data_IF_288326035568
#
_entry.id   IF_288326035568
#
_cell.length_a   1.000
_cell.length_b   1.000
_cell.length_c   1.000
_cell.angle_alpha   90.00
_cell.angle_beta   90.00
_cell.angle_gamma   90.00
#
_symmetry.space_group_name_H-M   'P 1'
#
loop_
_entity.id
_entity.type
_entity.pdbx_description
1 polymer ?
#
# COMPACT_ATOMS: atom_id res chain seq x y z
N UNK A 1 25.91 -53.07 51.61
CA UNK A 1 26.29 -52.05 50.41
C UNK A 1 25.58 -52.45 49.39
N UNK A 2 24.71 -51.31 48.62
CA UNK A 2 23.88 -51.30 47.40
C UNK A 2 23.02 -50.57 47.55
N UNK A 3 22.85 -49.29 47.67
CA UNK A 3 21.08 -48.99 47.22
C UNK A 3 20.98 -47.12 47.09
N UNK A 4 22.04 -46.65 46.66
CA UNK A 4 22.62 -45.21 46.25
C UNK A 4 23.01 -44.83 45.16
N UNK A 5 22.83 -45.68 44.23
CA UNK A 5 23.50 -44.93 42.65
C UNK A 5 22.37 -45.30 41.45
N UNK A 6 21.00 -45.39 41.85
CA UNK A 6 19.89 -45.79 40.63
C UNK A 6 19.05 -44.55 40.42
N UNK A 7 19.23 -43.44 41.51
CA UNK A 7 18.27 -42.20 41.16
C UNK A 7 19.53 -41.01 40.32
N UNK A 8 20.35 -40.72 40.30
CA UNK A 8 21.65 -39.93 39.93
C UNK A 8 21.38 -40.14 38.19
N UNK A 9 21.46 -41.64 37.80
CA UNK A 9 21.39 -41.74 36.62
C UNK A 9 20.56 -42.07 35.68
N UNK A 10 19.06 -42.14 36.12
CA UNK A 10 17.58 -41.90 35.22
C UNK A 10 17.57 -40.22 34.78
N UNK A 11 17.95 -39.40 35.35
CA UNK A 11 17.27 -37.79 35.46
C UNK A 11 18.90 -37.36 34.36
N UNK A 12 19.98 -37.91 34.09
CA UNK A 12 20.92 -37.62 33.52
C UNK A 12 20.74 -38.21 32.18
N UNK A 13 19.67 -39.46 32.18
CA UNK A 13 19.93 -40.35 30.76
C UNK A 13 18.60 -39.18 30.46
N UNK A 14 17.25 -38.77 30.62
CA UNK A 14 16.20 -38.21 30.62
C UNK A 14 16.39 -36.73 29.72
N UNK A 15 17.82 -36.21 30.59
CA UNK A 15 17.80 -34.92 29.92
C UNK A 15 18.69 -35.26 28.24
N UNK A 16 19.58 -36.11 28.53
CA UNK A 16 20.18 -36.76 27.55
C UNK A 16 19.32 -36.71 26.35
N UNK A 17 18.33 -37.52 26.57
CA UNK A 17 17.24 -37.86 25.53
C UNK A 17 16.08 -37.05 24.92
N UNK A 18 16.07 -36.16 25.75
CA UNK A 18 15.39 -34.59 25.27
C UNK A 18 16.67 -33.43 24.84
N UNK A 19 17.48 -33.52 25.11
CA UNK A 19 18.49 -32.95 23.97
C UNK A 19 18.46 -33.44 22.84
N UNK A 20 19.18 -35.01 23.07
CA UNK A 20 18.91 -35.26 21.70
C UNK A 20 17.90 -35.35 20.59
N UNK A 21 16.50 -35.29 20.90
CA UNK A 21 15.52 -34.91 20.27
C UNK A 21 15.38 -33.75 19.72
N UNK A 22 15.98 -32.60 20.75
CA UNK A 22 15.70 -31.13 19.95
C UNK A 22 16.46 -31.45 18.81
N UNK A 23 17.82 -31.63 19.29
CA UNK A 23 19.46 -32.00 17.93
C UNK A 23 18.57 -32.47 16.86
N UNK A 24 18.32 -33.25 16.87
CA UNK A 24 17.38 -34.58 15.60
C UNK A 24 16.38 -33.64 14.76
N UNK A 25 15.21 -33.04 15.94
CA UNK A 25 14.45 -32.16 15.08
C UNK A 25 15.02 -30.78 14.18
N UNK A 26 15.98 -30.34 14.88
CA UNK A 26 16.68 -29.55 14.26
C UNK A 26 17.99 -29.55 13.08
N UNK A 27 18.16 -31.06 13.21
CA UNK A 27 19.21 -31.48 11.96
C UNK A 27 17.96 -31.78 10.96
N UNK A 28 16.82 -32.57 11.38
CA UNK A 28 15.80 -32.48 9.69
C UNK A 28 15.39 -31.14 10.13
N UNK A 29 14.81 -30.02 10.69
CA UNK A 29 14.52 -29.26 9.69
C UNK A 29 15.68 -28.46 8.66
N UNK A 30 16.82 -28.90 9.00
CA UNK A 30 17.92 -28.04 8.27
C UNK A 30 18.53 -29.05 6.90
N UNK A 31 18.26 -30.38 6.95
CA UNK A 31 18.23 -31.18 5.98
C UNK A 31 17.07 -30.80 4.95
N UNK A 32 15.83 -30.83 5.18
CA UNK A 32 14.58 -30.46 4.70
C UNK A 32 14.55 -29.27 3.48
N UNK A 33 15.27 -28.39 4.58
CA UNK A 33 15.92 -26.71 3.64
C UNK A 33 16.68 -26.86 2.69
N UNK A 34 17.88 -27.65 2.81
CA UNK A 34 19.15 -28.33 1.80
C UNK A 34 18.29 -28.69 0.36
N UNK A 35 17.30 -29.77 0.72
CA UNK A 35 16.93 -30.91 -0.19
C UNK A 35 15.74 -29.73 -1.35
N UNK A 36 14.95 -28.64 -0.66
CA UNK A 36 14.31 -28.02 -1.88
C UNK A 36 14.89 -27.25 -2.11
N UNK A 37 16.17 -27.07 -2.25
CA UNK A 37 17.02 -25.87 -3.00
C UNK A 37 18.30 -26.36 -3.82
N UNK A 38 18.50 -27.64 -3.60
CA UNK A 38 19.23 -28.41 -4.68
C UNK A 38 18.82 -29.05 -6.08
N UNK A 39 17.99 -28.15 -6.92
CA UNK A 39 17.89 -28.80 -8.06
C UNK A 39 18.30 -28.06 -9.32
N UNK A 40 19.23 -28.02 -10.12
CA UNK A 40 19.60 -27.65 -11.16
C UNK A 40 21.33 -27.41 -11.32
N UNK A 41 21.75 -28.56 -12.01
CA UNK A 41 23.12 -28.21 -12.35
C UNK A 41 24.05 -26.72 -13.39
N UNK A 42 24.96 -26.45 -12.87
CA UNK A 42 26.14 -26.71 -13.59
C UNK A 42 26.29 -26.00 -15.43
N UNK A 43 27.48 -25.53 -15.70
CA UNK A 43 28.46 -25.37 -15.12
C UNK A 43 29.39 -24.12 -16.25
N UNK A 44 30.74 -23.95 -15.78
CA UNK A 44 31.35 -22.83 -16.84
C UNK A 44 31.34 -21.49 -16.62
N UNK A 45 32.54 -20.46 -17.28
CA UNK A 45 33.26 -20.35 -16.68
C UNK A 45 34.41 -19.08 -16.73
N UNK A 46 34.73 -18.04 -16.39
CA UNK A 46 35.70 -16.78 -16.70
C UNK A 46 35.16 -15.40 -16.85
N UNK A 47 35.04 -14.33 -16.54
CA UNK A 47 36.31 -13.33 -16.78
C UNK A 47 36.12 -12.72 -15.83
N UNK A 48 37.29 -11.99 -14.68
CA UNK A 48 37.46 -10.48 -14.22
C UNK A 48 36.46 -9.39 -14.67
N UNK A 49 36.59 -8.47 -13.84
CA UNK A 49 36.76 -7.26 -14.21
C UNK A 49 35.91 -6.03 -13.47
N UNK A 50 36.73 -5.43 -11.95
CA UNK A 50 37.05 -4.88 -11.29
C UNK A 50 37.12 -3.39 -11.99
N UNK A 51 36.00 -2.58 -11.70
CA UNK A 51 35.92 -1.04 -11.83
C UNK A 51 34.88 -0.15 -11.44
N UNK A 52 35.70 0.58 -10.00
CA UNK A 52 35.27 1.65 -9.85
C UNK A 52 35.28 3.27 -10.92
N UNK A 53 34.24 3.83 -10.45
CA UNK A 53 34.06 5.13 -10.83
C UNK A 53 32.61 5.75 -11.32
N UNK A 54 32.50 6.97 -10.79
CA UNK A 54 31.72 7.66 -11.45
C UNK A 54 29.96 8.15 -11.04
N UNK A 55 29.65 8.76 -9.82
CA UNK A 55 28.30 8.84 -10.47
C UNK A 55 28.22 10.56 -11.30
N UNK A 56 26.78 9.77 -12.31
CA UNK A 56 26.20 11.00 -12.93
C UNK A 56 24.69 11.09 -13.04
N UNK A 57 24.00 11.81 -12.20
CA UNK A 57 22.73 12.12 -12.56
C UNK A 57 22.42 11.96 -13.83
N UNK A 58 21.28 10.85 -14.00
CA UNK A 58 21.31 10.55 -15.20
C UNK A 58 19.56 9.93 -15.24
N UNK A 59 18.29 10.71 -15.80
CA UNK A 59 17.05 10.58 -15.68
C UNK A 59 16.89 8.78 -16.18
N UNK A 60 16.20 8.15 -15.23
CA UNK A 60 15.94 6.85 -15.53
C UNK A 60 14.36 6.85 -16.39
N UNK A 61 14.45 7.06 -17.68
CA UNK A 61 13.75 6.53 -18.15
C UNK A 61 13.45 4.91 -18.01
N UNK A 62 11.78 4.40 -17.92
CA UNK A 62 11.68 3.57 -17.40
C UNK A 62 11.60 2.97 -18.96
N UNK A 63 12.63 2.40 -19.15
CA UNK A 63 12.66 1.26 -20.00
C UNK A 63 11.76 -0.18 -20.14
N UNK A 64 10.99 -0.53 -21.08
CA UNK A 64 9.94 -2.05 -21.17
C UNK A 64 10.96 -2.75 -21.23
N UNK A 65 12.58 -3.05 -20.27
CA UNK A 65 13.00 -4.12 -20.95
C UNK A 65 13.18 -4.96 -19.70
N UNK A 66 12.18 -5.40 -18.87
CA UNK A 66 11.87 -6.59 -17.53
C UNK A 66 11.74 -7.69 -18.49
N UNK A 67 12.15 -8.13 -19.78
CA UNK A 67 11.92 -9.53 -19.98
C UNK A 67 13.27 -10.29 -20.37
N UNK A 68 14.36 -9.80 -19.65
CA UNK A 68 15.57 -10.61 -19.62
C UNK A 68 16.53 -10.31 -18.72
N UNK A 69 15.89 -10.13 -17.57
CA UNK A 69 16.82 -9.60 -16.06
C UNK A 69 16.67 -11.01 -15.18
N UNK A 70 17.71 -11.92 -15.15
CA UNK A 70 18.36 -13.23 -14.48
C UNK A 70 17.26 -12.82 -13.08
N UNK A 71 16.39 -13.87 -12.83
CA UNK A 71 15.51 -13.62 -11.94
C UNK A 71 15.95 -13.74 -10.35
N UNK A 72 17.50 -14.20 -10.46
CA UNK A 72 18.35 -14.07 -9.18
C UNK A 72 19.17 -12.55 -8.95
N UNK A 73 18.86 -11.78 -10.33
CA UNK A 73 19.82 -10.90 -9.62
C UNK A 73 19.29 -9.73 -8.80
N UNK A 74 17.33 -9.63 -8.71
CA UNK A 74 16.66 -8.67 -7.88
C UNK A 74 17.45 -8.81 -6.22
N UNK A 75 17.11 -10.19 -6.28
CA UNK A 75 18.02 -11.70 -5.10
C UNK A 75 18.59 -11.40 -4.26
N UNK A 76 19.82 -11.15 -5.24
CA UNK A 76 21.15 -11.16 -4.94
C UNK A 76 21.29 -9.27 -4.66
N UNK A 77 20.85 -8.10 -5.42
CA UNK A 77 20.87 -6.92 -4.79
C UNK A 77 20.11 -6.88 -3.73
N UNK A 78 19.39 -7.76 -2.94
CA UNK A 78 18.36 -7.63 -2.24
C UNK A 78 19.39 -7.50 -0.88
N UNK A 79 19.53 -8.81 -1.25
CA UNK A 79 20.49 -9.46 0.00
C UNK A 79 21.95 -8.75 0.55
N UNK A 80 22.44 -8.03 -0.71
CA UNK A 80 23.58 -7.04 -0.38
C UNK A 80 23.32 -6.01 0.51
N UNK A 81 21.91 -5.27 -0.07
CA UNK A 81 21.65 -4.20 0.02
C UNK A 81 21.33 -4.11 1.65
N UNK A 82 20.82 -5.29 2.23
CA UNK A 82 20.45 -5.65 3.60
C UNK A 82 21.79 -6.30 4.29
N UNK A 83 22.93 -6.56 3.50
CA UNK A 83 24.05 -7.10 4.36
C UNK A 83 24.57 -5.70 4.95
N UNK A 84 24.68 -4.52 3.83
CA UNK A 84 25.37 -3.21 3.69
C UNK A 84 24.31 -1.98 4.50
N UNK A 85 23.30 -2.69 4.81
CA UNK A 85 22.18 -1.55 5.94
C UNK A 85 22.84 -2.09 7.42
N UNK A 86 22.60 -3.45 7.72
CA UNK A 86 23.22 -4.05 8.67
C UNK A 86 24.83 -3.34 9.46
N UNK A 87 25.50 -3.79 7.99
CA UNK A 87 27.47 -2.95 8.09
C UNK A 87 27.25 -1.64 8.56
N UNK A 88 26.45 -1.10 7.95
CA UNK A 88 26.32 0.83 8.63
C UNK A 88 25.49 0.95 10.12
N UNK A 89 24.52 0.05 9.86
CA UNK A 89 24.15 -0.07 11.84
C UNK A 89 24.88 -0.38 12.91
N UNK A 90 25.75 -1.32 12.72
CA UNK A 90 26.94 -2.03 13.59
C UNK A 90 28.13 -0.82 13.67
N UNK A 91 28.21 -0.31 12.80
CA UNK A 91 29.22 0.92 12.92
C UNK A 91 28.63 1.81 13.24
N UNK A 92 27.31 2.90 13.11
CA UNK A 92 26.89 3.65 13.84
C UNK A 92 26.47 3.30 14.98
N UNK A 93 26.49 2.13 15.91
CA UNK A 93 26.67 1.47 17.08
C UNK A 93 27.83 1.61 18.22
N UNK A 94 28.43 1.10 16.72
CA UNK A 94 30.19 1.22 17.17
C UNK A 94 30.77 2.71 17.76
N UNK A 95 30.47 3.64 16.82
CA UNK A 95 30.33 5.13 16.94
C UNK A 95 30.03 5.75 18.16
N UNK A 96 28.78 5.33 18.66
CA UNK A 96 27.81 5.69 19.42
C UNK A 96 28.06 5.53 21.07
N UNK A 97 28.77 4.03 21.13
CA UNK A 97 29.61 3.47 22.23
C UNK A 97 30.66 4.05 22.72
N UNK A 98 32.13 4.57 21.28
CA UNK A 98 32.98 5.05 21.66
C UNK A 98 32.83 6.42 22.00
N UNK A 99 31.80 7.35 21.74
CA UNK A 99 31.25 8.14 21.86
C UNK A 99 30.83 8.20 24.08
N UNK A 100 29.88 7.68 24.21
CA UNK A 100 29.87 7.23 25.24
C UNK A 100 30.85 7.41 26.44
N UNK A 101 32.17 6.07 26.05
CA UNK A 101 33.20 5.83 27.04
C UNK A 101 33.94 7.25 26.92
N UNK A 102 34.26 8.19 25.90
CA UNK A 102 34.89 9.10 25.76
C UNK A 102 34.16 10.26 27.03
N UNK A 103 32.87 10.62 26.75
CA UNK A 103 32.27 11.25 27.41
C UNK A 103 32.15 10.93 29.14
N UNK A 104 31.87 9.92 29.68
CA UNK A 104 32.21 8.77 30.76
C UNK A 104 33.44 9.56 31.24
N UNK A 105 34.76 9.13 30.86
CA UNK A 105 36.06 9.09 30.96
C UNK A 105 36.17 10.55 30.92
N UNK A 106 35.77 11.86 30.60
CA UNK A 106 35.98 12.56 30.88
C UNK A 106 35.00 13.15 32.46
N UNK A 107 34.29 12.96 32.78
CA UNK A 107 33.36 13.18 33.29
C UNK A 107 34.16 12.53 34.86
N UNK A 108 34.57 11.42 34.94
CA UNK A 108 35.64 10.82 35.96
C UNK A 108 37.16 11.43 36.30
N UNK A 109 37.42 12.07 34.97
CA UNK A 109 38.28 12.84 35.25
C UNK A 109 38.14 14.09 35.92
N UNK A 110 36.81 15.32 35.42
CA UNK A 110 36.91 16.11 35.99
C UNK A 110 36.57 16.29 37.52
N UNK A 111 35.78 15.02 38.36
CA UNK A 111 34.97 14.67 39.68
C UNK A 111 36.26 14.08 40.39
N UNK A 112 37.53 13.53 39.94
CA UNK A 112 38.46 13.56 40.27
C UNK A 112 39.39 14.35 40.62
N UNK A 113 39.05 15.64 39.60
CA UNK A 113 40.68 16.49 39.60
C UNK A 113 39.62 17.76 40.59
N UNK A 114 38.29 17.96 40.86
CA UNK A 114 37.17 18.88 41.74
C UNK A 114 38.32 17.95 43.22
N UNK A 115 38.04 16.84 43.46
CA UNK A 115 38.76 16.13 44.80
C UNK A 115 40.18 16.25 45.00
N UNK A 116 40.76 16.33 43.97
CA UNK A 116 42.26 16.25 44.22
C UNK A 116 42.22 18.13 45.03
N UNK A 117 41.73 18.83 43.66
CA UNK A 117 41.45 20.46 44.74
C UNK A 117 41.40 20.54 45.64
N UNK A 118 40.26 19.88 46.07
CA UNK A 118 39.96 19.93 47.51
C UNK A 118 40.97 19.57 48.50
N UNK A 119 41.40 18.78 48.31
CA UNK A 119 42.37 18.01 49.38
C UNK A 119 43.64 18.61 49.09
N UNK A 120 43.91 19.07 47.85
CA UNK A 120 45.26 20.22 47.91
C UNK A 120 44.75 21.45 48.81
N UNK A 121 43.93 22.02 48.57
CA UNK A 121 43.36 23.00 49.25
C UNK A 121 43.72 22.77 51.02
N UNK A 122 43.09 21.70 51.54
CA UNK A 122 43.23 21.40 53.27
C UNK A 122 44.47 20.78 53.58
N UNK A 123 45.67 20.42 52.78
CA UNK A 123 46.69 20.13 52.42
C UNK A 123 47.87 21.30 52.84
N UNK A 124 47.40 22.54 52.19
CA UNK A 124 48.02 23.93 51.73
C UNK A 124 48.82 24.39 53.37
N UNK A 125 50.20 24.41 53.32
CA UNK A 125 51.07 25.11 54.44
C UNK A 125 50.07 26.37 55.24
N UNK A 126 49.84 27.06 53.98
CA UNK A 126 49.20 28.69 54.82
C UNK A 126 47.86 28.78 55.63
N UNK A 127 47.64 26.97 55.81
CA UNK A 127 46.01 26.52 56.37
C UNK A 127 46.26 25.76 57.20
N UNK A 128 47.33 24.98 57.31
CA UNK A 128 47.96 24.13 58.61
C UNK A 128 47.69 24.65 59.97
N UNK A 129 47.89 25.55 60.39
CA UNK A 129 47.87 26.07 61.61
C UNK A 129 45.98 26.67 61.70
N UNK A 130 44.92 26.49 60.95
CA UNK A 130 43.86 26.73 61.26
C UNK A 130 43.22 25.14 61.46
N UNK A 131 43.94 23.80 61.14
CA UNK A 131 43.67 22.49 61.71
C UNK A 131 44.46 22.01 62.95
N UNK A 132 45.29 22.58 63.48
CA UNK A 132 45.97 22.22 65.01
C UNK A 132 45.09 22.41 65.85
N UNK A 133 44.94 21.86 66.74
CA UNK A 133 43.85 21.29 68.08
C UNK A 133 44.63 22.29 68.91
N UNK A 134 46.31 22.99 69.09
CA UNK A 134 46.59 23.38 70.09
C UNK A 134 46.97 25.25 70.11
N UNK A 135 45.99 25.75 68.80
CA UNK A 135 46.69 26.94 68.33
C UNK A 135 45.52 28.15 69.40
N UNK A 136 46.46 28.79 70.16
CA UNK A 136 45.59 29.75 71.35
C UNK A 136 45.12 31.34 70.50
N UNK A 137 45.04 31.43 69.21
CA UNK A 137 44.48 32.71 68.33
C UNK A 137 44.44 32.03 66.77
N UNK A 138 42.89 31.81 66.46
CA UNK A 138 43.01 31.85 64.74
C UNK A 138 43.50 33.32 64.33
N UNK A 139 43.95 33.59 63.29
CA UNK A 139 44.26 34.49 62.31
C UNK A 139 42.48 34.88 61.18
N UNK A 140 41.86 35.42 61.78
CA UNK A 140 40.71 36.41 61.09
C UNK A 140 40.94 36.50 59.45
N UNK A 141 42.16 37.13 58.61
CA UNK A 141 42.34 37.04 57.67
C UNK A 141 42.57 36.18 56.83
N UNK A 142 43.12 35.08 57.61
CA UNK A 142 43.75 33.89 57.15
C UNK A 142 42.63 32.80 56.97
N UNK A 143 41.54 33.11 57.69
CA UNK A 143 40.88 32.47 57.58
C UNK A 143 39.46 32.86 56.81
N UNK A 144 38.82 34.05 56.72
CA UNK A 144 38.46 34.71 55.66
C UNK A 144 38.71 33.83 53.94
N UNK A 145 40.22 34.16 53.92
CA UNK A 145 40.96 33.62 52.76
C UNK A 145 40.52 32.17 52.19
N UNK A 146 40.49 31.63 53.59
CA UNK A 146 40.23 30.09 53.22
C UNK A 146 38.66 29.90 53.15
N UNK A 147 37.90 30.29 53.95
CA UNK A 147 36.77 30.91 53.22
C UNK A 147 36.24 31.05 52.56
N UNK A 148 36.65 32.59 51.32
CA UNK A 148 36.97 32.19 49.80
C UNK A 148 37.26 30.83 49.35
N UNK A 149 38.30 30.67 49.08
CA UNK A 149 38.65 29.63 48.36
C UNK A 149 38.00 28.43 48.05
N UNK A 150 37.68 28.35 49.67
CA UNK A 150 36.36 27.51 49.46
C UNK A 150 34.71 27.02 48.73
N UNK A 151 34.31 28.32 49.13
CA UNK A 151 33.13 29.17 48.85
C UNK A 151 33.33 28.60 46.92
N UNK A 152 34.24 29.43 46.11
CA UNK A 152 34.93 29.30 44.81
C UNK A 152 34.65 28.27 44.33
N UNK A 153 35.35 26.99 45.39
CA UNK A 153 35.33 25.26 44.88
C UNK A 153 34.21 24.55 44.59
N UNK A 154 33.02 24.88 45.93
CA UNK A 154 31.89 24.98 46.33
C UNK A 154 31.09 25.14 44.86
N UNK A 155 31.29 26.43 44.57
CA UNK A 155 30.78 26.68 43.52
C UNK A 155 31.02 26.06 42.34
N UNK A 156 32.31 26.23 41.89
CA UNK A 156 32.31 25.62 40.92
C UNK A 156 31.96 23.58 41.04
N UNK A 157 32.26 22.80 41.78
CA UNK A 157 31.40 21.93 42.08
C UNK A 157 29.92 21.49 41.80
N UNK A 158 29.56 22.11 42.61
CA UNK A 158 27.73 22.36 42.31
C UNK A 158 27.45 23.02 41.01
N UNK A 159 28.33 23.85 40.16
CA UNK A 159 28.46 23.87 38.47
C UNK A 159 28.52 22.31 37.66
N UNK A 160 29.54 21.47 38.23
CA UNK A 160 30.00 20.25 37.12
C UNK A 160 28.70 19.66 37.98
N UNK A 161 28.54 19.03 38.83
CA UNK A 161 27.59 18.48 39.12
C UNK A 161 25.57 18.60 38.59
N UNK A 162 25.76 19.92 38.16
CA UNK A 162 24.51 20.01 37.29
C UNK A 162 24.53 19.98 36.10
N UNK A 163 25.67 20.41 35.51
CA UNK A 163 26.28 19.66 34.12
C UNK A 163 26.00 18.35 33.33
N UNK A 164 26.58 17.22 34.49
CA UNK A 164 26.45 16.01 34.77
C UNK A 164 25.38 15.58 34.93
N UNK A 165 23.91 15.99 35.89
CA UNK A 165 23.15 15.71 35.86
C UNK A 165 21.90 14.79 34.82
N UNK A 166 22.43 15.20 33.78
CA UNK A 166 21.56 14.05 33.08
C UNK A 166 21.99 13.30 32.43
N UNK A 167 23.97 12.65 33.18
CA UNK A 167 24.13 11.58 32.80
C UNK A 167 23.60 10.60 33.88
N UNK A 168 23.20 10.81 35.25
CA UNK A 168 23.23 9.73 36.32
C UNK A 168 21.59 9.91 36.58
N UNK A 169 20.42 11.15 36.29
CA UNK A 169 19.04 11.32 36.18
C UNK A 169 18.36 9.79 35.52
N UNK A 170 17.97 8.95 35.68
CA UNK A 170 17.17 8.12 35.11
C UNK A 170 16.38 8.65 34.44
N UNK A 171 15.27 9.31 35.84
CA UNK A 171 14.06 9.89 35.23
C UNK A 171 13.86 10.81 34.00
N UNK A 172 15.50 11.76 34.04
CA UNK A 172 15.55 12.42 32.90
C UNK A 172 15.69 11.86 31.67
N UNK A 173 16.20 11.13 31.80
CA UNK A 173 16.64 10.11 30.69
C UNK A 173 14.94 9.50 29.95
N UNK A 174 14.65 8.67 30.91
CA UNK A 174 13.48 8.05 30.30
C UNK A 174 12.34 9.03 29.71
N UNK A 175 11.92 10.39 30.56
CA UNK A 175 11.27 11.61 29.96
C UNK A 175 11.83 12.02 27.93
N UNK A 176 12.97 12.23 28.11
CA UNK A 176 13.84 12.56 27.01
C UNK A 176 14.07 10.94 25.65
N UNK A 177 13.75 10.14 26.59
CA UNK A 177 13.45 8.58 25.41
C UNK A 177 12.20 8.61 24.88
N UNK A 178 11.36 8.96 25.98
CA UNK A 178 9.65 9.10 25.68
C UNK A 178 9.58 10.26 24.67
N UNK A 179 10.38 11.63 25.13
CA UNK A 179 9.94 12.95 23.98
C UNK A 179 10.22 12.36 22.41
N UNK A 180 11.34 11.80 22.53
CA UNK A 180 11.94 11.07 21.34
C UNK A 180 11.11 10.27 20.50
N UNK A 181 10.52 9.34 21.35
CA UNK A 181 9.56 8.28 20.55
C UNK A 181 8.42 8.73 20.16
N UNK A 182 8.14 10.01 20.49
CA UNK A 182 6.84 11.01 19.95
C UNK A 182 6.90 11.76 18.85
N UNK A 183 8.28 12.26 19.04
CA UNK A 183 8.46 12.70 18.22
C UNK A 183 9.10 12.35 16.85
N UNK A 184 9.55 10.89 17.25
CA UNK A 184 9.68 10.19 15.44
C UNK A 184 8.06 9.42 15.02
N UNK A 185 7.70 9.17 16.47
CA UNK A 185 6.73 8.50 15.84
C UNK A 185 5.12 9.11 15.12
N UNK A 186 5.25 11.10 15.27
CA UNK A 186 4.54 11.34 14.81
C UNK A 186 5.11 11.63 13.33
N UNK A 187 6.47 12.06 13.01
CA UNK A 187 7.30 11.89 11.68
C UNK A 187 6.72 10.86 10.56
N UNK A 188 6.66 9.71 11.91
CA UNK A 188 6.72 8.31 11.11
C UNK A 188 5.15 8.21 10.61
N UNK A 189 4.09 9.17 10.95
CA UNK A 189 2.67 9.13 10.80
C UNK A 189 2.53 9.98 9.51
N UNK A 190 3.50 11.30 9.14
CA UNK A 190 3.35 11.94 8.28
C UNK A 190 4.05 11.69 7.13
N UNK A 191 4.83 10.93 7.04
CA UNK A 191 5.53 9.82 6.02
C UNK A 191 4.59 9.38 5.76
N UNK A 192 4.21 7.90 6.52
CA UNK A 192 3.08 7.14 6.18
C UNK A 192 1.58 7.65 5.30
N UNK A 193 1.78 9.09 5.99
CA UNK A 193 0.47 9.59 5.19
C UNK A 193 1.01 10.34 4.08
N UNK A 194 2.20 10.99 3.78
CA UNK A 194 2.59 11.18 2.48
C UNK A 194 2.72 10.36 1.33
N UNK A 195 3.48 9.26 1.89
CA UNK A 195 3.62 7.84 1.18
C UNK A 195 2.07 7.48 0.88
N UNK A 196 1.20 6.88 1.35
CA UNK A 196 -0.27 6.77 1.02
C UNK A 196 -1.03 8.02 -0.36
N UNK A 197 -1.11 8.99 0.18
CA UNK A 197 -1.24 10.37 -0.88
C UNK A 197 -0.17 10.16 -2.05
N UNK A 198 1.04 10.13 -1.91
CA UNK A 198 1.61 9.88 -3.50
C UNK A 198 1.14 8.24 -3.98
N UNK A 199 1.08 7.55 -3.39
CA UNK A 199 1.10 6.34 -3.89
C UNK A 199 -0.83 6.27 -4.62
N UNK A 200 -1.21 7.35 -4.07
CA UNK A 200 -2.70 7.27 -4.36
C UNK A 200 -2.87 8.32 -6.02
N UNK A 201 -1.88 9.34 -6.30
CA UNK A 201 -1.56 10.11 -7.10
C UNK A 201 -1.14 9.02 -8.00
N UNK A 202 0.07 8.44 -8.00
CA UNK A 202 0.51 7.47 -9.26
C UNK A 202 -0.03 6.46 -9.48
N UNK A 203 -1.25 5.58 -9.04
CA UNK A 203 -1.89 4.76 -9.24
C UNK A 203 -3.37 5.54 -10.34
N UNK A 204 -3.60 6.86 -9.87
CA UNK A 204 -4.70 7.41 -10.77
C UNK A 204 -4.55 8.24 -11.36
N UNK A 205 -3.01 9.06 -11.48
CA UNK A 205 -2.61 9.91 -12.19
C UNK A 205 -2.66 9.85 -13.33
N UNK A 206 -3.76 9.81 -14.58
CA UNK A 206 -3.22 9.67 -16.20
C UNK A 206 -1.99 10.99 -16.40
N UNK A 207 -0.70 10.16 -16.95
CA UNK A 207 0.56 10.52 -17.38
C UNK A 207 0.32 11.90 -18.60
N UNK A 208 0.56 12.62 -18.16
CA UNK A 208 0.82 14.40 -19.51
C UNK A 208 0.35 13.46 -20.72
N UNK A 209 1.06 12.83 -21.35
CA UNK A 209 0.80 12.93 -22.51
C UNK A 209 -0.27 12.07 -22.72
N UNK A 210 -0.69 11.02 -22.16
CA UNK A 210 -2.29 10.57 -21.98
C UNK A 210 -3.62 11.40 -22.19
N UNK A 211 -2.93 12.30 -21.17
CA UNK A 211 -4.10 13.35 -21.57
C UNK A 211 -4.39 14.10 -22.33
N UNK A 212 -2.93 14.75 -23.24
CA UNK A 212 -3.04 15.44 -24.57
C UNK A 212 -3.57 14.41 -25.41
N UNK A 213 -3.42 13.39 -25.94
CA UNK A 213 -4.37 12.36 -26.43
C UNK A 213 -5.70 13.05 -26.42
N UNK A 214 -6.56 12.62 -24.95
CA UNK A 214 -7.83 13.10 -25.14
C UNK A 214 -8.14 14.18 -25.47
N UNK A 215 -7.18 15.68 -25.40
CA UNK A 215 -7.56 16.70 -26.04
C UNK A 215 -7.27 17.09 -27.25
N UNK A 216 -6.28 16.79 -27.96
CA UNK A 216 -6.69 16.43 -29.44
C UNK A 216 -7.57 15.85 -30.51
N UNK A 217 -8.20 14.75 -29.66
CA UNK A 217 -9.16 14.05 -29.85
C UNK A 217 -10.41 15.05 -30.12
N UNK A 218 -10.46 15.61 -28.87
CA UNK A 218 -11.66 16.42 -28.76
C UNK A 218 -11.69 17.70 -29.76
N UNK A 219 -10.71 18.43 -29.96
CA UNK A 219 -10.10 19.13 -30.54
C UNK A 219 -10.61 18.78 -32.48
N UNK A 220 -10.31 17.63 -32.48
CA UNK A 220 -10.80 17.09 -33.95
C UNK A 220 -12.55 16.71 -34.04
N UNK A 221 -12.94 16.38 -32.87
CA UNK A 221 -14.03 16.66 -32.76
C UNK A 221 -14.57 17.85 -33.12
N UNK A 222 -14.39 19.02 -32.09
CA UNK A 222 -15.17 20.80 -32.26
C UNK A 222 -14.93 20.94 -33.73
N UNK A 223 -13.91 20.76 -34.24
CA UNK A 223 -13.78 20.99 -35.89
C UNK A 223 -14.23 20.19 -36.75
N UNK A 224 -14.49 19.10 -36.89
CA UNK A 224 -15.26 18.58 -37.23
C UNK A 224 -16.35 17.40 -36.71
N UNK A 225 -17.25 18.47 -36.34
CA UNK A 225 -18.65 17.80 -35.49
C UNK A 225 -19.57 17.01 -36.16
N UNK A 226 -19.71 17.00 -37.44
CA UNK A 226 -20.92 16.59 -38.50
C UNK A 226 -20.37 14.78 -38.76
N UNK A 227 -18.85 14.92 -38.89
CA UNK A 227 -18.75 13.66 -39.14
C UNK A 227 -18.43 12.31 -37.54
N UNK A 228 -18.26 13.14 -36.16
CA UNK A 228 -18.38 12.41 -35.12
C UNK A 228 -19.49 12.30 -34.62
N UNK A 229 -20.75 13.64 -34.83
CA UNK A 229 -21.88 13.32 -33.97
C UNK A 229 -22.96 12.29 -34.57
N UNK A 230 -23.55 11.44 -33.65
CA UNK A 230 -24.94 10.30 -33.56
C UNK A 230 -26.16 11.56 -33.67
N UNK A 231 -26.21 12.45 -33.02
CA UNK A 231 -27.53 13.29 -32.84
C UNK A 231 -28.06 13.07 -34.02
N UNK A 232 -29.26 13.04 -33.96
CA UNK A 232 -30.26 12.92 -35.20
C UNK A 232 -30.10 11.94 -35.71
N UNK A 233 -28.68 10.71 -35.83
CA UNK A 233 -29.31 9.34 -36.97
C UNK A 233 -29.74 8.25 -36.24
N UNK A 234 -30.45 7.61 -37.00
CA UNK A 234 -31.41 6.21 -36.13
C UNK A 234 -30.37 5.66 -35.60
N UNK A 235 -30.60 4.92 -34.41
CA UNK A 235 -29.60 3.53 -33.95
C UNK A 235 -30.10 2.68 -34.99
N UNK A 236 -28.77 2.16 -35.77
CA UNK A 236 -28.78 0.83 -36.03
C UNK A 236 -29.40 -0.55 -35.27
N UNK A 237 -29.93 -0.86 -36.06
CA UNK A 237 -31.11 -1.99 -35.46
C UNK A 237 -29.51 -3.29 -34.89
N UNK A 238 -28.40 -3.15 -35.27
CA UNK A 238 -27.56 -4.07 -34.87
C UNK A 238 -27.09 -4.06 -33.50
N UNK A 239 -27.64 -2.86 -33.01
CA UNK A 239 -27.39 -2.46 -31.09
C UNK A 239 -28.15 -2.89 -30.50
N UNK A 240 -29.61 -3.73 -30.81
CA UNK A 240 -30.35 -4.45 -30.07
C UNK A 240 -30.71 -5.41 -31.08
N UNK A 241 -30.11 -6.22 -31.61
CA UNK A 241 -30.24 -7.72 -32.21
C UNK A 241 -29.54 -8.64 -31.23
N UNK A 242 -30.14 -9.98 -30.70
CA UNK A 242 -30.02 -11.01 -29.59
C UNK A 242 -28.78 -11.97 -30.18
N UNK A 243 -29.22 -11.74 -31.29
CA UNK A 243 -28.16 -12.93 -32.29
C UNK A 243 -26.88 -12.82 -32.35
N UNK A 244 -26.61 -10.90 -32.17
CA UNK A 244 -25.23 -10.44 -32.05
C UNK A 244 -24.20 -10.59 -30.78
N UNK A 245 -23.19 -10.85 -30.83
CA UNK A 245 -21.58 -10.94 -29.64
C UNK A 245 -21.97 -9.17 -28.89
N UNK A 246 -23.21 -9.37 -28.03
CA UNK A 246 -22.68 -7.88 -27.29
C UNK A 246 -21.79 -7.66 -26.30
N UNK A 247 -20.76 -6.85 -26.05
CA UNK A 247 -20.60 -6.32 -24.94
C UNK A 247 -20.65 -5.29 -24.68
N UNK A 248 -20.63 -4.97 -23.23
CA UNK A 248 -20.31 -3.61 -22.00
C UNK A 248 -19.25 -3.12 -21.51
N UNK A 249 -18.86 -1.89 -21.74
CA UNK A 249 -17.68 -1.58 -21.35
C UNK A 249 -17.73 -0.05 -21.04
N UNK A 250 -17.20 0.02 -19.64
CA UNK A 250 -17.70 1.38 -18.70
C UNK A 250 -16.51 1.95 -18.75
N UNK A 251 -16.48 2.89 -19.08
CA UNK A 251 -14.70 3.64 -18.93
C UNK A 251 -14.74 5.27 -18.77
N UNK A 252 -13.61 5.52 -18.24
CA UNK A 252 -13.26 7.09 -18.12
C UNK A 252 -11.94 7.76 -18.99
N UNK A 253 -11.70 6.42 -19.77
CA UNK A 253 -10.36 6.47 -19.97
C UNK A 253 -10.01 5.55 -21.67
N UNK A 254 -9.88 6.94 -22.52
CA UNK A 254 -10.03 6.90 -23.92
C UNK A 254 -9.15 5.73 -24.28
N UNK A 255 -7.37 5.54 -23.77
CA UNK A 255 -7.06 4.65 -24.29
C UNK A 255 -6.99 3.27 -23.92
N UNK A 256 -7.80 3.16 -22.57
CA UNK A 256 -7.96 1.66 -22.27
C UNK A 256 -8.96 1.09 -22.49
N UNK A 257 -10.60 1.80 -22.76
CA UNK A 257 -11.31 1.40 -23.93
C UNK A 257 -10.83 0.96 -24.91
N UNK A 258 -10.55 1.71 -25.71
CA UNK A 258 -9.79 1.74 -27.10
C UNK A 258 -9.02 0.29 -27.42
N UNK A 259 -8.15 -0.01 -26.56
CA UNK A 259 -7.27 -1.50 -26.12
C UNK A 259 -7.87 -2.50 -25.82
N UNK A 260 -9.22 -1.86 -24.96
CA UNK A 260 -10.07 -3.36 -24.79
C UNK A 260 -10.81 -3.92 -26.33
N UNK A 261 -11.07 -3.08 -27.13
CA UNK A 261 -12.01 -3.34 -28.43
C UNK A 261 -11.16 -3.66 -28.87
N UNK A 262 -10.04 -2.79 -29.26
CA UNK A 262 -8.86 -3.15 -30.24
C UNK A 262 -8.50 -4.64 -30.24
N UNK A 263 -8.30 -5.42 -29.17
CA UNK A 263 -7.48 -6.23 -28.68
C UNK A 263 -8.83 -7.64 -28.81
N UNK A 264 -10.03 -7.03 -28.90
CA UNK A 264 -10.96 -8.03 -29.04
C UNK A 264 -11.41 -8.21 -30.51
N UNK A 265 -11.51 -7.61 -31.05
CA UNK A 265 -11.59 -7.55 -32.61
C UNK A 265 -10.99 -7.98 -33.54
N UNK A 266 -9.47 -7.57 -32.89
CA UNK A 266 -7.97 -7.99 -33.94
C UNK A 266 -8.29 -9.65 -33.06
N UNK A 267 -8.80 -10.30 -32.25
CA UNK A 267 -8.49 -11.78 -31.66
C UNK A 267 -9.63 -12.60 -32.17
N UNK A 268 -10.98 -11.53 -32.90
CA UNK A 268 -12.27 -12.10 -33.14
C UNK A 268 -12.23 -13.21 -34.44
N UNK A 269 -12.57 -14.09 -35.17
CA UNK A 269 -12.70 -14.62 -36.04
C UNK A 269 -13.94 -13.84 -36.71
N UNK A 270 -15.15 -13.72 -36.54
CA UNK A 270 -16.05 -12.94 -37.69
C UNK A 270 -16.13 -11.49 -36.94
N UNK A 271 -15.57 -10.43 -36.61
CA UNK A 271 -15.47 -9.25 -36.29
C UNK A 271 -16.85 -8.75 -36.20
N UNK A 272 -17.51 -8.58 -37.67
CA UNK A 272 -18.82 -8.15 -37.52
C UNK A 272 -19.67 -8.67 -36.98
N UNK A 273 -19.69 -9.71 -36.59
CA UNK A 273 -20.49 -10.29 -35.32
C UNK A 273 -20.57 -9.47 -34.15
N UNK A 274 -19.67 -8.70 -33.65
CA UNK A 274 -19.12 -8.11 -32.36
C UNK A 274 -19.60 -6.97 -32.52
N UNK A 275 -20.80 -6.32 -31.41
CA UNK A 275 -21.48 -4.90 -30.82
C UNK A 275 -20.82 -4.83 -29.84
N UNK A 276 -20.43 -3.94 -29.53
CA UNK A 276 -19.27 -2.96 -27.96
C UNK A 276 -20.46 -2.00 -27.82
N UNK A 277 -21.06 -1.90 -26.35
CA UNK A 277 -21.59 -0.69 -26.25
C UNK A 277 -20.66 0.08 -25.10
N UNK A 278 -19.92 1.12 -25.23
CA UNK A 278 -18.72 1.98 -24.48
C UNK A 278 -19.66 2.85 -23.97
N UNK A 279 -19.57 3.06 -22.34
CA UNK A 279 -20.36 3.79 -21.97
C UNK A 279 -19.00 4.76 -21.08
N UNK A 280 -19.69 6.41 -21.26
CA UNK A 280 -18.33 7.37 -20.47
C UNK A 280 -19.30 8.30 -20.04
N UNK A 281 -18.26 8.75 -19.07
CA UNK A 281 -18.54 10.14 -18.82
C UNK A 281 -19.12 11.44 -20.03
N UNK A 282 -19.56 12.37 -20.14
CA UNK A 282 -19.79 13.59 -20.91
C UNK A 282 -18.63 14.42 -21.38
N UNK A 283 -17.43 13.96 -20.58
CA UNK A 283 -16.34 14.75 -20.56
C UNK A 283 -15.75 13.71 -21.79
N UNK A 284 -15.47 12.19 -21.77
CA UNK A 284 -14.53 11.60 -22.89
C UNK A 284 -15.28 11.22 -23.59
N UNK A 285 -17.05 11.43 -23.76
CA UNK A 285 -17.79 10.97 -24.50
C UNK A 285 -16.92 11.45 -26.00
N UNK A 286 -16.60 13.15 -26.54
CA UNK A 286 -15.96 14.07 -27.09
C UNK A 286 -15.05 12.91 -27.83
N UNK A 287 -14.14 12.59 -27.10
CA UNK A 287 -12.79 11.67 -27.65
C UNK A 287 -13.18 10.49 -27.91
N UNK A 288 -13.84 9.70 -26.86
CA UNK A 288 -14.31 8.16 -27.54
C UNK A 288 -14.72 8.03 -28.74
N UNK A 289 -15.84 8.76 -29.13
CA UNK A 289 -16.32 9.19 -30.59
C UNK A 289 -15.50 8.98 -31.45
N UNK A 290 -14.56 10.10 -31.40
CA UNK A 290 -13.55 9.94 -32.58
C UNK A 290 -12.83 9.09 -33.02
N UNK A 291 -12.33 8.29 -31.38
CA UNK A 291 -11.09 7.42 -30.98
C UNK A 291 -11.84 6.17 -31.77
N UNK A 292 -13.03 5.77 -31.81
CA UNK A 292 -13.71 4.61 -32.39
C UNK A 292 -13.86 4.96 -34.07
N UNK A 293 -14.40 5.76 -34.37
CA UNK A 293 -15.00 6.64 -35.50
C UNK A 293 -13.78 6.81 -36.84
N UNK A 294 -11.86 6.97 -35.92
CA UNK A 294 -11.11 7.24 -36.47
C UNK A 294 -10.39 5.92 -37.46
N UNK A 295 -11.20 4.61 -36.75
CA UNK A 295 -10.54 3.50 -36.96
C UNK A 295 -11.26 2.58 -37.71
N UNK A 296 -11.32 1.61 -39.21
CA UNK A 296 -11.86 0.50 -39.03
C UNK A 296 -11.78 -0.66 -38.32
N UNK A 297 -12.73 -0.87 -37.76
CA UNK A 297 -12.64 -2.46 -37.07
C UNK A 297 -13.27 -3.77 -37.70
N UNK A 298 -12.53 -3.58 -39.05
CA UNK A 298 -13.46 -5.08 -40.25
C UNK A 298 -14.72 -5.41 -39.55
N UNK A 299 -15.41 -3.99 -39.57
CA UNK A 299 -17.18 -4.01 -39.61
C UNK A 299 -18.09 -4.46 -38.05
N UNK A 300 -16.60 -4.50 -37.03
CA UNK A 300 -17.50 -4.43 -35.42
C UNK A 300 -18.34 -3.40 -35.54
N UNK A 301 -19.20 -3.50 -34.62
CA UNK A 301 -20.58 -2.34 -33.96
C UNK A 301 -19.86 -1.86 -32.97
N UNK A 302 -20.08 -0.50 -32.82
CA UNK A 302 -19.58 0.18 -31.77
C UNK A 302 -20.12 1.38 -31.55
N UNK A 303 -20.73 1.44 -30.99
CA UNK A 303 -21.73 2.62 -29.73
C UNK A 303 -21.29 2.96 -28.45
N UNK A 304 -21.16 4.07 -28.85
CA UNK A 304 -20.65 5.11 -27.90
C UNK A 304 -21.71 5.99 -27.04
N UNK A 305 -22.02 6.08 -25.53
CA UNK A 305 -23.11 6.73 -24.54
C UNK A 305 -22.45 7.47 -23.83
N UNK A 306 -22.94 8.67 -23.27
CA UNK A 306 -22.74 9.10 -22.04
C UNK A 306 -23.93 8.29 -21.35
N UNK A 307 -23.49 8.58 -19.87
CA UNK A 307 -24.04 8.27 -18.53
C UNK A 307 -25.60 8.84 -18.57
N UNK A 308 -25.51 10.28 -19.28
CA UNK A 308 -26.65 11.19 -19.09
C UNK A 308 -27.29 10.86 -20.36
N UNK A 309 -27.31 9.97 -21.32
CA UNK A 309 -27.70 9.25 -21.91
C UNK A 309 -29.16 8.60 -21.74
N UNK A 310 -29.22 7.99 -20.42
CA UNK A 310 -29.60 6.94 -19.56
C UNK A 310 -31.00 8.05 -19.10
N UNK A 311 -32.04 8.07 -19.76
CA UNK A 311 -33.31 8.41 -18.99
C UNK A 311 -33.73 8.27 -17.69
N UNK A 312 -33.35 6.92 -17.20
CA UNK A 312 -33.48 6.02 -15.82
C UNK A 312 -33.02 6.20 -14.81
N UNK A 313 -31.62 6.98 -15.25
CA UNK A 313 -30.77 6.90 -14.30
C UNK A 313 -30.48 8.66 -13.55
N UNK A 314 -31.67 8.67 -12.63
CA UNK A 314 -32.16 9.57 -11.91
C UNK A 314 -31.76 9.20 -10.30
N UNK A 315 -32.37 10.13 -9.87
CA UNK A 315 -31.75 9.97 -8.18
C UNK A 315 -33.07 9.49 -7.82
N UNK A 316 -34.35 9.47 -8.02
CA UNK A 316 -35.79 8.55 -7.84
C UNK A 316 -35.61 7.18 -7.74
N UNK A 317 -34.87 6.77 -9.15
CA UNK A 317 -34.48 5.50 -9.21
C UNK A 317 -33.34 4.22 -8.58
N UNK A 318 -32.20 5.85 -8.78
CA UNK A 318 -30.74 4.86 -8.32
C UNK A 318 -30.40 5.57 -7.11
N UNK A 319 -30.06 4.74 -5.85
CA UNK A 319 -30.01 4.88 -4.49
C UNK A 319 -28.82 5.34 -4.42
N UNK A 320 -27.64 5.66 -5.42
CA UNK A 320 -26.38 5.74 -5.28
C UNK A 320 -26.42 7.12 -5.71
N UNK A 321 -27.20 7.60 -6.64
CA UNK A 321 -27.42 9.05 -7.18
C UNK A 321 -27.90 9.79 -6.25
N UNK A 322 -29.08 9.69 -5.81
CA UNK A 322 -29.47 9.87 -4.22
C UNK A 322 -28.39 10.54 -3.07
N UNK A 323 -27.87 9.15 -3.09
CA UNK A 323 -26.49 9.38 -1.85
C UNK A 323 -25.54 10.35 -2.32
N UNK A 324 -25.04 10.54 -3.57
CA UNK A 324 -23.99 11.24 -3.87
C UNK A 324 -25.08 13.15 -4.18
N UNK A 325 -26.16 12.99 -4.23
CA UNK A 325 -26.93 14.32 -3.93
C UNK A 325 -27.00 15.15 -2.47
N UNK A 326 -26.53 13.83 -1.57
CA UNK A 326 -26.67 14.57 0.01
C UNK A 326 -25.28 15.53 0.30
N UNK A 327 -25.30 16.20 0.33
CA UNK A 327 -24.19 17.29 1.19
C UNK A 327 -23.24 17.01 2.13
N UNK A 328 -23.25 15.77 2.55
CA UNK A 328 -22.71 15.46 3.82
C UNK A 328 -22.21 14.13 3.50
N UNK A 329 -22.40 13.49 2.25
CA UNK A 329 -21.72 12.10 1.69
C UNK A 329 -20.32 13.08 0.77
N UNK A 330 -20.83 13.86 -0.01
CA UNK A 330 -20.16 14.73 -0.71
C UNK A 330 -19.15 15.67 0.11
N UNK A 331 -19.36 15.82 1.13
CA UNK A 331 -18.41 16.57 2.04
C UNK A 331 -17.35 15.70 2.70
N UNK A 332 -17.76 14.31 2.72
CA UNK A 332 -17.38 12.92 2.96
C UNK A 332 -16.19 12.56 2.20
N UNK A 333 -16.55 12.50 0.90
CA UNK A 333 -15.54 11.75 -0.16
C UNK A 333 -14.64 12.94 -0.87
N UNK A 334 -15.52 14.34 -1.24
CA UNK A 334 -15.11 15.56 -1.97
C UNK A 334 -14.20 16.06 -1.48
N UNK A 335 -14.53 16.39 0.05
CA UNK A 335 -13.65 17.30 0.60
C UNK A 335 -12.27 16.36 1.08
N UNK A 336 -11.58 16.97 0.26
CA UNK A 336 -9.89 16.67 0.00
C UNK A 336 -9.37 18.31 0.66
N UNK A 337 -9.52 18.85 1.76
CA UNK A 337 -9.40 19.98 2.14
C UNK A 337 -8.13 18.81 2.74
N UNK A 338 -6.93 19.51 2.58
CA UNK A 338 -5.23 18.71 2.67
C UNK A 338 -5.35 18.66 4.26
N UNK A 339 -6.21 19.94 5.27
CA UNK A 339 -6.53 19.45 6.40
C UNK A 339 -7.01 18.14 7.32
N UNK A 340 -8.10 17.34 6.34
CA UNK A 340 -8.40 16.64 6.84
C UNK A 340 -7.85 14.99 6.52
N UNK A 341 -7.24 14.76 6.00
CA UNK A 341 -6.28 13.77 6.10
C UNK A 341 -4.99 13.42 6.82
N UNK A 342 -5.46 14.49 7.90
CA UNK A 342 -4.35 14.18 8.86
C UNK A 342 -4.98 13.25 10.04
N UNK A 343 -6.24 12.64 10.21
CA UNK A 343 -6.63 11.95 11.38
C UNK A 343 -7.25 10.46 11.25
N UNK A 344 -6.91 9.86 9.85
CA UNK A 344 -7.03 8.71 9.52
C UNK A 344 -6.38 7.97 8.33
N UNK A 345 -5.24 7.62 8.25
CA UNK A 345 -4.70 6.58 6.61
C UNK A 345 -5.45 5.64 6.77
N UNK A 346 -6.11 4.53 7.46
CA UNK A 346 -7.24 3.58 7.28
C UNK A 346 -8.15 4.04 6.72
N UNK A 347 -8.58 5.08 6.73
CA UNK A 347 -10.17 5.94 5.97
C UNK A 347 -9.63 6.19 4.21
N UNK A 348 -8.66 6.64 4.09
CA UNK A 348 -7.80 6.65 3.01
C UNK A 348 -8.39 5.74 1.62
N UNK A 349 -8.25 4.78 1.81
CA UNK A 349 -8.38 3.38 1.42
C UNK A 349 -10.08 3.40 0.51
N UNK A 350 -10.86 3.77 1.71
CA UNK A 350 -12.15 3.36 1.64
C UNK A 350 -12.69 4.96 1.24
N UNK A 351 -11.92 6.09 0.79
CA UNK A 351 -12.32 7.33 0.18
C UNK A 351 -11.93 7.39 -1.29
N UNK A 352 -12.14 5.93 -2.08
CA UNK A 352 -11.69 6.55 -3.27
C UNK A 352 -12.97 6.85 -4.16
N UNK A 353 -12.92 8.17 -5.02
CA UNK A 353 -13.87 8.35 -5.78
C UNK A 353 -14.39 7.53 -7.18
N UNK A 354 -13.62 6.35 -6.84
CA UNK A 354 -14.33 5.28 -8.16
C UNK A 354 -15.31 4.23 -7.42
N UNK A 355 -15.49 4.41 -6.01
CA UNK A 355 -16.79 3.65 -5.24
C UNK A 355 -18.14 4.58 -5.37
N UNK A 356 -18.01 5.95 -5.97
CA UNK A 356 -18.99 6.86 -6.74
C UNK A 356 -19.09 6.81 -7.97
N UNK A 357 -17.67 6.35 -8.70
CA UNK A 357 -18.33 6.73 -9.92
C UNK A 357 -19.45 6.06 -10.40
N UNK A 358 -20.04 6.75 -10.77
CA UNK A 358 -21.52 6.13 -11.65
C UNK A 358 -21.51 5.15 -12.68
N UNK A 359 -20.76 5.22 -13.48
CA UNK A 359 -19.34 3.98 -14.11
C UNK A 359 -19.61 2.80 -13.37
N UNK A 360 -19.26 2.78 -11.98
CA UNK A 360 -18.76 1.42 -11.56
C UNK A 360 -20.14 1.02 -11.26
N UNK A 361 -21.38 1.74 -11.22
CA UNK A 361 -22.20 1.23 -10.20
C UNK A 361 -23.15 0.75 -11.75
N UNK A 362 -23.53 1.22 -13.32
CA UNK A 362 -24.01 1.16 -14.25
C UNK A 362 -24.09 -0.30 -14.54
N UNK A 363 -23.06 -1.01 -13.88
CA UNK A 363 -23.29 -2.46 -14.28
C UNK A 363 -24.31 -3.09 -13.63
N UNK A 364 -25.01 -2.54 -12.49
CA UNK A 364 -26.14 -3.55 -12.04
C UNK A 364 -27.21 -3.27 -12.51
N UNK A 365 -27.43 -2.35 -14.02
CA UNK A 365 -28.40 -1.85 -14.17
C UNK A 365 -28.22 -2.09 -16.28
N UNK A 366 -27.48 -3.62 -16.59
CA UNK A 366 -27.79 -3.89 -17.74
C UNK A 366 -28.75 -4.33 -18.52
N UNK A 367 -30.16 -5.05 -17.56
CA UNK A 367 -31.17 -5.16 -18.61
C UNK A 367 -31.60 -3.89 -18.49
N UNK A 368 -31.95 -2.90 -17.95
CA UNK A 368 -32.21 -1.55 -17.65
C UNK A 368 -31.71 -0.86 -19.53
N UNK A 369 -30.60 -0.88 -19.67
CA UNK A 369 -29.79 -0.29 -20.83
C UNK A 369 -29.99 -0.91 -21.89
N UNK A 370 -30.27 -2.60 -21.70
CA UNK A 370 -30.50 -3.23 -22.92
C UNK A 370 -31.80 -4.45 -22.36
N UNK A 371 -32.85 -3.81 -23.08
CA UNK A 371 -33.95 -4.35 -22.50
C UNK A 371 -34.12 -5.52 -23.56
N UNK A 372 -33.63 -5.10 -24.45
CA UNK A 372 -33.84 -6.59 -25.53
C UNK A 372 -32.89 -7.53 -25.94
N UNK A 373 -31.99 -7.45 -25.34
CA UNK A 373 -30.41 -8.80 -25.27
C UNK A 373 -31.58 -9.72 -23.87
N UNK A 374 -30.82 -11.22 -24.38
CA UNK A 374 -30.35 -12.10 -23.76
C UNK A 374 -29.33 -11.98 -22.67
N UNK A 375 -28.12 -11.71 -23.39
CA UNK A 375 -27.07 -12.49 -22.97
C UNK A 375 -25.92 -10.98 -23.32
N UNK A 376 -25.24 -10.96 -22.21
CA UNK A 376 -24.30 -9.38 -22.68
C UNK A 376 -22.64 -10.02 -21.75
N UNK A 377 -21.75 -9.84 -22.37
CA UNK A 377 -20.29 -10.33 -21.89
C UNK A 377 -20.10 -8.49 -20.95
N UNK A 378 -19.60 -8.65 -20.28
CA UNK A 378 -18.83 -7.44 -19.00
C UNK A 378 -17.71 -7.01 -19.47
N UNK A 379 -17.12 -6.10 -19.92
CA UNK A 379 -15.25 -5.95 -19.77
C UNK A 379 -15.22 -4.91 -19.15
N UNK A 380 -14.28 -5.35 -18.08
CA UNK A 380 -13.20 -3.94 -17.71
C UNK A 380 -12.54 -3.27 -18.48
N UNK A 381 -12.10 -2.08 -18.50
CA UNK A 381 -11.17 -1.40 -19.16
C UNK A 381 -9.97 -1.59 -19.23
N UNK A 382 -9.32 -2.18 -17.95
CA UNK A 382 -7.92 -2.79 -17.36
C UNK A 382 -7.55 -4.69 -18.32
N UNK A 383 -8.52 -4.53 -19.35
CA UNK A 383 -8.31 -6.11 -20.04
C UNK A 383 -7.86 -6.19 -21.53
N UNK A 384 -7.26 -7.14 -21.77
CA UNK A 384 -6.44 -7.20 -23.22
C UNK A 384 -7.09 -9.29 -23.49
N UNK A 385 -7.63 -8.82 -24.19
CA UNK A 385 -8.51 -10.35 -25.15
C UNK A 385 -7.23 -10.57 -26.28
N UNK A 386 -6.79 -12.06 -26.01
CA UNK A 386 -5.69 -12.51 -26.55
C UNK A 386 -6.14 -13.94 -27.63
N UNK A 387 -7.29 -13.87 -27.05
CA UNK A 387 -8.38 -15.69 -28.41
C UNK A 387 -9.90 -14.66 -27.96
N UNK A 388 -10.27 -15.22 -29.39
CA UNK A 388 -11.37 -15.21 -29.68
C UNK A 388 -12.55 -15.48 -28.74
N UNK A 389 -13.49 -14.83 -28.17
CA UNK A 389 -14.86 -15.34 -27.02
C UNK A 389 -16.10 -15.08 -27.06
N UNK A 390 -16.34 -15.93 -28.42
CA UNK A 390 -17.53 -16.44 -29.02
C UNK A 390 -17.34 -17.34 -28.35
N UNK A 391 -17.20 -18.84 -27.77
CA UNK A 391 -17.46 -20.00 -26.85
C UNK A 391 -18.38 -19.54 -25.88
N UNK A 392 -17.95 -18.26 -25.28
CA UNK A 392 -18.30 -17.81 -24.03
C UNK A 392 -20.05 -18.29 -24.22
N UNK A 393 -20.85 -17.65 -25.43
CA UNK A 393 -22.31 -17.76 -25.38
C UNK A 393 -22.81 -18.99 -25.58
N UNK A 394 -21.86 -20.02 -25.77
CA UNK A 394 -22.31 -21.66 -25.87
C UNK A 394 -22.43 -22.14 -24.33
N UNK A 395 -21.44 -21.45 -23.76
CA UNK A 395 -21.87 -21.65 -21.90
C UNK A 395 -23.21 -22.14 -22.03
N UNK A 396 -23.66 -23.35 -21.38
CA UNK A 396 -25.09 -23.38 -19.89
C UNK A 396 -24.60 -23.31 -18.75
N UNK A 397 -25.36 -22.22 -18.85
CA UNK A 397 -25.50 -21.29 -17.58
C UNK A 397 -26.26 -21.76 -16.33
N UNK A 398 -26.66 -22.69 -16.71
CA UNK A 398 -27.68 -23.17 -15.54
C UNK A 398 -28.92 -22.78 -14.89
N UNK A 399 -29.45 -21.77 -15.86
CA UNK A 399 -30.44 -20.83 -15.08
C UNK A 399 -29.56 -19.74 -13.97
N UNK A 400 -28.40 -19.66 -13.82
CA UNK A 400 -27.35 -18.77 -12.99
C UNK A 400 -27.75 -17.28 -14.03
N UNK A 401 -27.44 -16.26 -13.37
CA UNK A 401 -27.54 -14.66 -13.89
C UNK A 401 -26.11 -14.42 -14.13
N UNK A 402 -25.13 -15.23 -13.66
CA UNK A 402 -23.53 -14.81 -14.00
C UNK A 402 -22.78 -16.11 -13.96
N UNK A 403 -21.76 -15.87 -15.05
CA UNK A 403 -20.80 -16.75 -15.56
C UNK A 403 -19.46 -16.19 -15.32
N UNK A 404 -18.64 -16.14 -14.44
CA UNK A 404 -17.52 -15.57 -13.67
C UNK A 404 -16.27 -16.58 -13.71
N UNK A 405 -15.24 -16.36 -13.77
CA UNK A 405 -14.12 -16.84 -13.69
C UNK A 405 -13.71 -16.89 -12.15
N UNK A 406 -13.21 -18.03 -11.68
CA UNK A 406 -13.45 -18.88 -9.90
C UNK A 406 -11.59 -18.19 -9.73
N UNK A 407 -11.94 -17.07 -8.89
CA UNK A 407 -10.50 -17.11 -8.17
C UNK A 407 -10.38 -17.02 -6.68
N UNK A 408 -10.84 -17.93 -6.47
CA UNK A 408 -10.94 -18.66 -4.98
C UNK A 408 -9.22 -19.55 -4.58
N UNK A 409 -8.33 -18.96 -5.10
CA UNK A 409 -6.95 -19.61 -4.66
C UNK A 409 -6.53 -19.03 -3.24
N UNK A 410 -6.25 -19.92 -2.26
CA UNK A 410 -5.69 -19.16 -1.24
C UNK A 410 -6.34 -18.58 -0.14
N UNK A 411 -6.25 -17.29 0.66
CA UNK A 411 -6.85 -16.76 1.50
C UNK A 411 -7.82 -15.57 0.50
N UNK A 412 -7.28 -15.27 0.07
CA UNK A 412 -8.27 -14.08 -0.63
C UNK A 412 -9.13 -14.88 -1.56
N UNK A 413 -9.76 -13.87 -1.70
CA UNK A 413 -11.57 -13.96 -2.73
C UNK A 413 -12.46 -14.53 -2.12
N UNK A 414 -12.25 -15.01 -0.48
CA UNK A 414 -13.28 -15.19 0.33
C UNK A 414 -14.29 -13.54 0.59
N UNK A 415 -15.63 -14.32 1.09
CA UNK A 415 -16.82 -13.46 1.41
C UNK A 415 -15.84 -12.54 2.76
N UNK A 416 -15.29 -13.37 3.73
CA UNK A 416 -14.93 -13.19 5.18
C UNK A 416 -14.00 -12.35 5.29
N UNK A 417 -13.32 -12.01 3.90
CA UNK A 417 -12.06 -10.85 3.82
C UNK A 417 -12.66 -9.44 3.40
N UNK A 418 -13.87 -9.42 2.61
CA UNK A 418 -14.66 -8.44 2.30
C UNK A 418 -15.85 -7.38 3.08
N UNK A 419 -16.66 -8.52 3.82
CA UNK A 419 -17.70 -8.08 4.91
C UNK A 419 -17.02 -8.51 6.37
N UNK A 420 -17.76 -7.89 7.05
CA UNK A 420 -17.96 -7.50 8.20
C UNK A 420 -18.98 -8.97 8.75
N UNK A 421 -18.79 -9.83 9.15
CA UNK A 421 -19.31 -10.66 9.48
C UNK A 421 -19.66 -10.91 11.13
N UNK A 422 -19.42 -9.73 11.85
CA UNK A 422 -20.10 -9.41 13.20
C UNK A 422 -21.70 -8.93 12.89
N UNK A 423 -21.58 -8.50 11.43
CA UNK A 423 -23.06 -7.43 11.45
C UNK A 423 -24.12 -9.14 11.18
N UNK A 424 -24.80 -8.44 11.88
CA UNK A 424 -26.03 -9.65 11.78
C UNK A 424 -26.93 -10.00 10.66
N UNK A 425 -26.75 -8.82 9.84
CA UNK A 425 -27.99 -9.46 8.59
C UNK A 425 -26.65 -9.88 7.71
N UNK A 426 -24.77 -9.61 7.46
CA UNK A 426 -24.42 -10.20 6.98
C UNK A 426 -24.54 -11.61 7.05
N UNK A 427 -24.49 -11.71 8.14
CA UNK A 427 -23.93 -13.18 8.92
C UNK A 427 -24.96 -14.16 8.55
N UNK A 428 -26.09 -14.04 8.86
CA UNK A 428 -27.73 -14.35 8.31
C UNK A 428 -27.98 -14.87 6.41
N UNK A 429 -27.23 -14.04 5.69
CA UNK A 429 -27.20 -13.45 4.69
C UNK A 429 -26.32 -14.52 3.62
N UNK A 430 -25.41 -14.18 4.12
CA UNK A 430 -23.99 -14.94 3.58
C UNK A 430 -23.37 -15.95 4.38
N UNK A 431 -22.75 -16.97 3.46
CA UNK A 431 -21.60 -17.95 4.20
C UNK A 431 -20.01 -16.83 3.91
N UNK A 432 -19.18 -16.75 4.75
CA UNK A 432 -18.04 -15.97 5.24
C UNK A 432 -17.04 -17.33 4.41
N UNK A 433 -17.38 -18.60 4.08
CA UNK A 433 -16.44 -19.61 3.13
C UNK A 433 -16.79 -19.27 1.91
N UNK A 434 -17.45 -18.32 1.18
CA UNK A 434 -18.37 -18.73 0.13
C UNK A 434 -17.31 -17.75 -1.11
N UNK A 435 -16.85 -18.39 -1.88
CA UNK A 435 -16.07 -17.68 -2.58
C UNK A 435 -16.47 -16.56 -3.60
N UNK A 436 -15.63 -15.27 -3.33
CA UNK A 436 -15.36 -14.37 -4.16
C UNK A 436 -15.56 -14.59 -5.56
N UNK A 437 -15.79 -13.77 -6.32
CA UNK A 437 -14.77 -13.84 -7.92
C UNK A 437 -14.51 -12.24 -8.22
N UNK A 438 -14.01 -12.02 -9.42
CA UNK A 438 -13.24 -11.19 -10.03
C UNK A 438 -14.25 -9.94 -10.70
N UNK A 439 -14.74 -9.14 -10.96
CA UNK A 439 -15.93 -8.60 -11.69
C UNK A 439 -14.91 -7.79 -12.94
N UNK A 440 -14.32 -8.12 -13.67
CA UNK A 440 -12.81 -7.80 -14.54
C UNK A 440 -13.85 -8.30 -15.64
N UNK A 441 -13.97 -9.81 -16.28
CA UNK A 441 -14.86 -10.40 -17.14
C UNK A 441 -16.14 -10.95 -15.85
N UNK A 442 -17.51 -10.66 -17.03
CA UNK A 442 -18.22 -11.30 -16.15
C UNK A 442 -19.43 -11.43 -17.52
N UNK A 443 -19.95 -12.69 -17.78
CA UNK A 443 -21.16 -13.19 -18.61
C UNK A 443 -22.62 -13.22 -18.10
N UNK A 444 -23.16 -12.47 -18.52
CA UNK A 444 -24.61 -12.12 -17.79
C UNK A 444 -25.79 -12.67 -18.75
N UNK A 445 -26.41 -13.56 -18.28
CA UNK A 445 -27.78 -13.45 -18.66
C UNK A 445 -28.89 -12.85 -18.48
N UNK A 446 -29.27 -12.21 -18.88
CA UNK A 446 -29.85 -10.81 -18.71
C UNK A 446 -31.91 -11.27 -18.48
N UNK A 447 -32.14 -12.04 -19.24
CA UNK A 447 -33.53 -12.91 -18.29
C UNK A 447 -33.59 -13.13 -17.21
N UNK A 448 -32.31 -14.41 -16.76
CA UNK A 448 -32.50 -14.46 -15.39
C UNK A 448 -31.88 -13.34 -14.14
N UNK A 449 -31.21 -12.43 -14.56
CA UNK A 449 -30.99 -11.74 -14.07
C UNK A 449 -32.74 -10.62 -13.68
N UNK A 450 -33.51 -10.37 -14.58
CA UNK A 450 -34.55 -9.81 -14.66
C UNK A 450 -35.62 -10.82 -13.81
N UNK A 451 -35.80 -12.10 -13.99
CA UNK A 451 -36.25 -13.35 -12.85
C UNK A 451 -35.72 -13.20 -11.61
N UNK A 452 -34.63 -12.93 -11.49
CA UNK A 452 -34.25 -12.95 -10.22
C UNK A 452 -34.25 -11.30 -9.09
N UNK A 453 -34.75 -10.44 -10.13
CA UNK A 453 -34.60 -9.25 -9.62
C UNK A 453 -33.24 -8.57 -8.63
N UNK A 454 -32.69 -8.92 -9.53
CA UNK A 454 -31.07 -8.88 -9.29
C UNK A 454 -30.80 -6.82 -9.28
N UNK A 455 -31.46 -6.23 -9.67
CA UNK A 455 -31.32 -4.92 -9.67
C UNK A 455 -31.96 -3.99 -8.64
N UNK A 456 -32.89 -4.89 -8.18
CA UNK A 456 -33.48 -4.60 -7.01
C UNK A 456 -33.33 -5.02 -5.63
N UNK A 457 -32.24 -5.91 -5.43
CA UNK A 457 -32.00 -6.61 -4.56
C UNK A 457 -30.25 -5.46 -4.68
N UNK A 458 -29.76 -5.27 -5.69
CA UNK A 458 -28.49 -4.05 -5.55
C UNK A 458 -29.51 -2.97 -4.56
N UNK A 459 -30.42 -2.49 -4.88
CA UNK A 459 -30.82 -1.44 -4.69
C UNK A 459 -31.20 -1.29 -3.11
N UNK A 460 -31.55 -2.00 -2.63
CA UNK A 460 -32.40 -3.06 -1.21
C UNK A 460 -30.74 -2.57 -0.52
N UNK A 461 -29.77 -3.44 -0.36
CA UNK A 461 -28.25 -3.29 -0.43
C UNK A 461 -27.38 -1.76 -0.07
N UNK A 462 -27.94 -1.32 -1.32
CA UNK A 462 -27.77 0.14 -1.43
C UNK A 462 -28.22 1.18 0.14
N UNK A 463 -29.76 0.75 -0.30
CA UNK A 463 -30.45 1.88 0.34
C UNK A 463 -29.94 1.30 2.42
N UNK A 464 -29.71 0.54 2.47
CA UNK A 464 -29.50 -0.13 3.77
C UNK A 464 -28.01 0.53 4.66
N UNK A 465 -27.87 1.17 3.53
CA UNK A 465 -26.18 1.45 3.95
C UNK A 465 -26.34 3.36 3.74
N UNK A 466 -27.63 3.42 3.45
CA UNK A 466 -27.99 5.26 3.84
C UNK A 466 -28.53 5.70 5.36
N UNK A 467 -28.71 4.17 6.01
CA UNK A 467 -28.83 4.23 8.02
C UNK A 467 -28.06 4.32 8.01
#
# INVERSE_FOLDING_TARGET
>A
MANFHGHRIGNVLRFRLLASAILLSLSLFLTLSFFFTSRSHASHLHHLGFKSGSRRFGSTRRAVLALKSDPLKPRLDQIRKQAEDHRSLALAYAHYARKLKLENTKLVRNFTDLSRNYSDLLAKQSYRALFETDAASIDESVLRQFEKEVKERIRATRQAIADAKESFDNQLKIQKLKDTIFGLNEQLTKAKKQGAFSSLIAAKSIPKSLHCLAMRLMQERIAHSENYSDEGKETPPEFEDPNLYHYAIFSDNVLAASVVVNSLVKNSKEPWKHVFHVVTDKMNLGAMQVMFKLKDYNGAHIEVKAVEDYKFLNSSYVPVLKQLESSKLQQFYFNSKLENATKDATNMKFRNPKYLSILNHLRFYLPEMYPKLHRILFLDDDIVVQKDLTGLWEIDMDGKVNGAVETCFGSFHRYAQYMNFSHPLIKEKFNPKACAWAYGMNFFDLDAWRREKCTEEYHYWQNLVMI
#
